data_IF_268519427579
#
_entry.id   IF_268519427579
#
_cell.length_a   1.000
_cell.length_b   1.000
_cell.length_c   1.000
_cell.angle_alpha   90.00
_cell.angle_beta   90.00
_cell.angle_gamma   90.00
#
_symmetry.space_group_name_H-M   'P 1'
#
loop_
_entity.id
_entity.type
_entity.pdbx_description
1 polymer ?
#
# COMPACT_ATOMS: atom_id res chain seq x y z
N UNK A 1 -16.92 -26.31 -10.86
CA UNK A 1 -16.72 -25.24 -11.04
C UNK A 1 -17.74 -24.10 -12.14
N UNK A 2 -18.17 -23.39 -11.83
CA UNK A 2 -18.87 -22.70 -12.47
C UNK A 2 -18.28 -22.02 -13.70
N UNK A 3 -19.02 -22.06 -15.35
CA UNK A 3 -18.37 -21.99 -16.51
C UNK A 3 -18.15 -20.76 -16.83
N UNK A 4 -17.86 -19.21 -15.61
CA UNK A 4 -17.81 -18.05 -15.95
C UNK A 4 -16.19 -17.45 -15.84
N UNK A 5 -15.36 -18.51 -15.55
CA UNK A 5 -13.97 -18.32 -15.69
C UNK A 5 -13.36 -18.48 -17.37
N UNK A 6 -14.25 -18.43 -18.30
CA UNK A 6 -13.28 -19.59 -19.76
C UNK A 6 -12.65 -17.55 -20.30
N UNK A 7 -13.04 -16.79 -19.93
CA UNK A 7 -12.43 -15.56 -20.68
C UNK A 7 -11.59 -14.53 -19.51
N UNK A 8 -11.44 -14.94 -18.40
CA UNK A 8 -10.34 -14.19 -17.82
C UNK A 8 -9.32 -13.97 -18.46
N UNK A 9 -8.83 -12.73 -18.73
CA UNK A 9 -7.32 -12.60 -19.25
C UNK A 9 -6.47 -13.10 -18.71
N UNK A 10 -5.37 -13.79 -18.98
CA UNK A 10 -4.53 -14.35 -18.60
C UNK A 10 -3.98 -12.83 -17.98
N UNK A 11 -3.67 -12.80 -16.67
CA UNK A 11 -2.30 -11.79 -16.09
C UNK A 11 -1.82 -11.89 -16.96
N UNK A 12 -0.97 -10.83 -17.41
CA UNK A 12 -0.07 -10.87 -18.28
C UNK A 12 1.26 -11.13 -17.36
N UNK A 13 1.98 -12.32 -17.37
CA UNK A 13 2.73 -12.84 -16.72
C UNK A 13 4.39 -11.74 -16.65
N UNK A 14 4.73 -10.47 -17.41
CA UNK A 14 5.01 -9.39 -17.26
C UNK A 14 5.03 -8.64 -16.29
N UNK A 15 3.62 -8.80 -15.86
CA UNK A 15 2.78 -7.77 -14.89
C UNK A 15 2.76 -8.50 -13.61
N UNK A 16 2.61 -10.03 -13.69
CA UNK A 16 2.71 -10.64 -12.78
C UNK A 16 3.48 -10.87 -11.21
N UNK A 17 4.84 -10.73 -11.96
CA UNK A 17 6.15 -10.88 -11.04
C UNK A 17 5.76 -9.08 -9.93
N UNK A 18 5.55 -8.12 -10.87
CA UNK A 18 6.06 -7.02 -10.91
C UNK A 18 4.72 -6.67 -9.64
N UNK A 19 4.13 -6.95 -9.84
CA UNK A 19 3.20 -7.20 -8.84
C UNK A 19 3.08 -7.70 -7.31
N UNK A 20 3.64 -9.04 -7.46
CA UNK A 20 4.33 -9.60 -6.62
C UNK A 20 5.05 -9.16 -5.90
N UNK A 21 6.46 -8.64 -6.53
CA UNK A 21 7.43 -7.41 -6.05
C UNK A 21 6.83 -6.39 -5.38
N UNK A 22 5.89 -5.83 -5.86
CA UNK A 22 5.70 -4.67 -5.01
C UNK A 22 4.78 -4.96 -3.54
N UNK A 23 3.97 -5.94 -3.59
CA UNK A 23 3.31 -6.71 -2.49
C UNK A 23 4.38 -6.93 -1.65
N UNK A 24 5.50 -7.58 -1.87
CA UNK A 24 6.57 -7.95 -0.83
C UNK A 24 7.30 -6.88 -0.27
N UNK A 25 7.53 -5.55 -0.94
CA UNK A 25 8.28 -4.61 -0.61
C UNK A 25 6.99 -3.76 -0.04
N UNK A 26 5.48 -3.77 -0.57
CA UNK A 26 4.74 -2.93 0.58
C UNK A 26 4.66 -3.61 1.83
N UNK A 27 4.57 -5.20 2.07
CA UNK A 27 4.62 -5.48 3.17
C UNK A 27 5.58 -5.64 4.20
N UNK A 28 6.30 -4.77 4.15
CA UNK A 28 7.89 -4.50 5.15
C UNK A 28 7.87 -3.29 4.50
N UNK A 29 7.44 -2.23 4.54
CA UNK A 29 7.55 -0.71 4.51
C UNK A 29 7.32 -0.16 5.65
N UNK A 30 8.41 0.45 6.25
CA UNK A 30 8.34 1.51 7.46
C UNK A 30 8.08 2.32 7.61
N UNK A 31 7.34 3.20 8.93
CA UNK A 31 6.30 4.07 9.06
C UNK A 31 5.84 3.96 10.70
N UNK A 32 6.74 5.18 10.96
CA UNK A 32 6.20 6.21 12.30
C UNK A 32 4.94 6.76 12.52
N UNK A 33 4.51 7.45 11.66
CA UNK A 33 2.86 8.11 11.60
C UNK A 33 2.63 7.77 10.10
N UNK A 34 2.59 6.35 9.98
CA UNK A 34 2.03 6.47 8.59
C UNK A 34 2.85 5.41 7.54
N UNK A 35 2.52 4.91 6.65
CA UNK A 35 3.25 3.75 5.32
C UNK A 35 4.75 4.98 4.80
N UNK A 36 5.47 4.62 4.66
CA UNK A 36 6.38 5.01 3.60
C UNK A 36 6.32 4.73 2.49
N UNK A 37 6.97 5.82 1.72
CA UNK A 37 6.90 5.32 0.18
C UNK A 37 7.93 4.21 -0.35
N UNK A 38 7.72 3.46 -0.81
CA UNK A 38 9.00 2.45 -1.54
C UNK A 38 10.20 2.91 -2.33
N UNK A 39 11.00 3.07 -1.61
CA UNK A 39 12.36 3.82 -1.85
C UNK A 39 12.89 2.90 -3.20
N UNK A 40 13.92 3.28 -3.72
CA UNK A 40 15.08 2.75 -4.57
C UNK A 40 16.10 2.32 -3.61
N UNK A 41 16.37 2.44 -2.45
CA UNK A 41 17.26 1.71 -1.23
C UNK A 41 16.31 0.10 -0.92
N UNK A 42 15.26 0.48 -0.27
CA UNK A 42 14.88 -0.91 -0.24
C UNK A 42 14.35 -1.65 -1.76
N UNK A 43 14.14 -1.13 -2.76
CA UNK A 43 14.10 -2.23 -3.95
C UNK A 43 15.32 -2.44 -3.83
N UNK A 44 16.77 -2.22 -3.86
CA UNK A 44 18.18 -2.67 -4.02
C UNK A 44 18.31 -3.60 -2.92
N UNK A 45 17.79 -3.33 -1.75
CA UNK A 45 18.44 -4.02 -0.66
C UNK A 45 17.37 -5.77 -1.01
N UNK A 46 15.90 -5.32 -1.18
CA UNK A 46 14.93 -6.45 -1.36
C UNK A 46 15.61 -7.20 -2.66
N UNK A 47 16.49 -6.57 -3.72
CA UNK A 47 16.96 -7.48 -4.87
C UNK A 47 17.68 -8.25 -4.29
N UNK A 48 18.81 -7.61 -3.51
CA UNK A 48 19.66 -8.14 -3.21
C UNK A 48 19.60 -9.63 -2.42
N UNK A 49 18.56 -9.26 -1.28
CA UNK A 49 18.10 -10.67 -0.54
C UNK A 49 17.72 -11.61 -1.04
N UNK A 50 16.91 -11.51 -2.34
CA UNK A 50 15.74 -12.50 -3.12
C UNK A 50 17.01 -12.60 -4.19
N UNK A 51 18.15 -12.50 -4.70
CA UNK A 51 18.91 -12.65 -5.40
C UNK A 51 18.25 -12.75 -6.95
N UNK A 52 17.33 -11.26 -6.82
CA UNK A 52 16.82 -10.89 -8.38
C UNK A 52 17.43 -9.78 -8.84
N UNK A 53 17.54 -9.62 -9.96
CA UNK A 53 18.09 -8.11 -11.46
C UNK A 53 16.67 -7.75 -11.89
N UNK A 54 16.06 -6.81 -10.95
CA UNK A 54 15.10 -6.04 -12.09
C UNK A 54 15.63 -4.94 -12.73
N UNK A 55 14.94 -5.51 -13.72
CA UNK A 55 15.07 -3.88 -15.25
C UNK A 55 14.91 -2.63 -14.22
N UNK A 56 15.65 -1.65 -14.87
CA UNK A 56 14.79 -0.05 -15.09
C UNK A 56 13.38 -0.19 -14.83
N UNK A 57 12.96 -0.45 -16.12
CA UNK A 57 11.41 -0.65 -16.60
C UNK A 57 10.85 -1.13 -15.43
N UNK A 58 11.00 -2.37 -14.65
CA UNK A 58 10.19 -2.82 -13.47
C UNK A 58 10.32 -1.98 -12.29
N UNK A 59 11.32 -1.45 -12.02
CA UNK A 59 11.99 -0.15 -10.79
C UNK A 59 10.83 0.15 -11.28
N UNK A 60 10.91 0.94 -12.37
CA UNK A 60 9.68 2.57 -12.19
C UNK A 60 8.16 1.70 -12.45
N UNK A 61 7.55 0.59 -12.67
CA UNK A 61 6.90 -0.16 -12.23
C UNK A 61 6.43 0.05 -10.76
N UNK A 62 7.22 -0.59 -10.25
CA UNK A 62 6.91 -0.48 -8.61
C UNK A 62 6.68 1.01 -8.29
N UNK A 63 7.28 1.83 -8.43
CA UNK A 63 7.41 3.20 -7.86
C UNK A 63 5.75 3.74 -8.60
N UNK A 64 5.41 3.07 -9.64
CA UNK A 64 4.36 3.94 -10.13
C UNK A 64 3.26 3.48 -9.40
N UNK A 65 3.37 1.69 -9.20
CA UNK A 65 2.27 1.30 -8.35
C UNK A 65 2.08 1.45 -6.83
N UNK A 66 3.52 2.43 -6.25
CA UNK A 66 3.02 2.52 -5.17
C UNK A 66 2.29 4.10 -4.79
N UNK A 67 3.02 4.90 -6.19
CA UNK A 67 2.26 6.30 -5.79
C UNK A 67 1.01 6.45 -6.01
N UNK A 68 0.14 5.03 -6.95
CA UNK A 68 -1.44 5.40 -6.93
C UNK A 68 -1.81 4.10 -5.93
N UNK A 69 -0.89 3.56 -5.30
CA UNK A 69 -1.21 2.95 -4.05
C UNK A 69 -1.74 4.44 -2.84
N UNK A 70 -0.60 5.05 -2.61
CA UNK A 70 -1.08 6.27 -1.84
C UNK A 70 -2.02 7.02 -2.41
N UNK A 71 -2.23 7.36 -3.36
CA UNK A 71 -3.53 8.33 -3.77
C UNK A 71 -4.53 7.41 -3.37
N UNK A 72 -4.68 5.84 -3.88
CA UNK A 72 -6.18 5.23 -2.86
C UNK A 72 -5.99 5.22 -1.10
N UNK A 73 -5.09 5.54 -1.29
CA UNK A 73 -5.26 5.39 0.58
C UNK A 73 -6.08 6.76 1.16
N UNK A 74 -5.14 7.46 0.39
CA UNK A 74 -5.33 9.02 1.17
C UNK A 74 -7.37 9.56 0.82
N UNK A 75 -7.56 8.55 -0.62
CA UNK A 75 -9.14 8.77 -1.02
C UNK A 75 -10.07 7.88 0.46
N UNK A 76 -9.43 6.88 0.53
CA UNK A 76 -9.84 5.85 1.61
C UNK A 76 -9.86 6.75 3.10
N UNK A 77 -9.12 7.27 3.16
CA UNK A 77 -9.06 7.76 4.67
C UNK A 77 -9.93 9.69 4.49
N UNK A 78 -10.24 9.79 3.39
CA UNK A 78 -11.43 11.41 3.19
C UNK A 78 -12.70 10.62 4.16
N UNK A 79 -12.88 9.33 3.54
CA UNK A 79 -14.25 8.90 3.79
C UNK A 79 -14.56 8.30 5.22
N UNK A 80 -13.26 8.15 5.77
CA UNK A 80 -13.33 7.48 7.34
C UNK A 80 -14.48 8.64 8.08
N UNK A 81 -15.77 8.32 8.84
CA UNK A 81 -15.86 9.64 9.50
C UNK A 81 -14.79 9.75 10.95
N UNK A 82 -15.19 11.23 11.61
CA UNK A 82 -14.40 11.91 12.11
C UNK A 82 -14.86 11.62 13.27
N UNK A 83 -14.27 10.59 13.93
CA UNK A 83 -14.35 10.17 15.27
C UNK A 83 -13.97 11.62 16.23
N UNK A 84 -13.08 12.64 15.97
CA UNK A 84 -12.44 13.47 17.39
C UNK A 84 -14.04 14.28 17.26
N UNK A 85 -15.39 14.11 17.06
CA UNK A 85 -16.42 14.69 17.28
C UNK A 85 -16.74 14.56 18.79
N UNK A 86 -16.96 13.45 18.77
CA UNK A 86 -17.17 12.71 20.13
C UNK A 86 -16.78 12.76 21.13
N UNK A 87 -15.56 13.24 21.79
CA UNK A 87 -14.89 13.14 22.66
C UNK A 87 -15.07 14.51 23.78
N UNK A 88 -15.50 15.54 23.46
CA UNK A 88 -15.46 16.68 23.52
C UNK A 88 -16.58 17.00 24.89
N UNK A 89 -17.70 16.45 24.77
CA UNK A 89 -18.94 16.54 25.89
C UNK A 89 -19.20 15.60 27.06
N UNK A 90 -17.63 14.80 27.60
CA UNK A 90 -17.87 13.65 28.58
C UNK A 90 -17.34 14.54 30.00
N UNK A 91 -16.19 15.68 29.36
CA UNK A 91 -15.12 15.84 30.36
C UNK A 91 -15.60 17.12 31.45
N UNK A 92 -17.00 17.63 31.12
CA UNK A 92 -17.00 18.66 32.19
C UNK A 92 -18.24 18.78 33.24
N UNK A 93 -18.53 17.31 33.64
CA UNK A 93 -19.64 17.33 34.46
C UNK A 93 -18.94 16.50 35.90
N UNK A 94 -17.86 16.52 36.36
CA UNK A 94 -17.19 16.21 37.76
C UNK A 94 -16.92 17.04 38.67
N UNK A 95 -16.92 18.32 38.65
CA UNK A 95 -16.48 19.58 39.20
C UNK A 95 -17.70 20.47 39.43
N UNK A 96 -18.46 20.36 40.16
CA UNK A 96 -19.22 21.15 41.17
C UNK A 96 -19.64 20.43 42.40
N UNK A 97 -18.88 20.60 43.27
CA UNK A 97 -19.07 20.47 45.00
C UNK A 97 -19.03 21.57 45.72
#
# INVERSE_FOLDING_TARGET
MPALLEDEPEFYPALQHIWNWFHQLSNTRGGGFGPAPITFQEIAAWAGLMQTEPTPWEIEQIIRLDAVWFKLQAERDKDKPDKRRGKKGVRNASESN
#
